data_IF_995548708237
#
_entry.id   IF_995548708237
#
_cell.length_a   1.000
_cell.length_b   1.000
_cell.length_c   1.000
_cell.angle_alpha   90.00
_cell.angle_beta   90.00
_cell.angle_gamma   90.00
#
_symmetry.space_group_name_H-M   'P 1'
#
loop_
_entity.id
_entity.type
_entity.pdbx_description
1 polymer ?
#
# COMPACT_ATOMS: atom_id res chain seq x y z
N UNK A 1 16.13 15.56 -8.70
CA UNK A 1 16.26 14.00 -9.52
C UNK A 1 14.89 15.02 -10.33
N UNK A 2 15.02 14.90 -11.72
CA UNK A 2 13.90 15.02 -12.37
C UNK A 2 13.00 13.96 -12.94
N UNK A 3 11.74 13.75 -12.76
CA UNK A 3 10.69 12.80 -13.11
C UNK A 3 10.64 12.80 -14.64
N UNK A 4 10.46 11.84 -15.16
CA UNK A 4 10.11 11.63 -16.52
C UNK A 4 8.99 12.02 -16.85
N UNK A 5 8.71 12.60 -18.62
CA UNK A 5 7.05 13.06 -18.89
C UNK A 5 6.24 12.10 -18.37
N UNK A 6 6.30 10.58 -18.17
CA UNK A 6 5.41 9.43 -17.93
C UNK A 6 4.65 9.43 -16.50
N UNK A 7 5.77 9.76 -15.72
CA UNK A 7 6.14 9.90 -14.26
C UNK A 7 4.89 11.10 -13.82
N UNK A 8 5.21 11.73 -14.70
CA UNK A 8 4.20 13.60 -14.53
C UNK A 8 2.95 13.21 -14.72
N UNK A 9 2.64 12.69 -16.12
CA UNK A 9 1.47 12.45 -16.28
C UNK A 9 0.53 11.49 -15.66
N UNK A 10 0.84 10.59 -15.19
CA UNK A 10 0.43 9.64 -14.01
C UNK A 10 -0.16 10.54 -12.61
N UNK A 11 1.16 11.15 -12.39
CA UNK A 11 0.44 12.17 -10.57
C UNK A 11 -0.23 12.83 -11.09
N UNK A 12 -0.47 13.67 -11.99
CA UNK A 12 -1.35 14.63 -12.54
C UNK A 12 -2.87 13.78 -12.59
N UNK A 13 -3.06 12.34 -13.24
CA UNK A 13 -4.26 11.65 -13.28
C UNK A 13 -4.54 11.57 -11.84
N UNK A 14 -3.38 11.53 -10.83
CA UNK A 14 -3.65 11.20 -9.28
C UNK A 14 -4.05 12.21 -8.51
N UNK A 15 -4.36 13.82 -9.53
CA UNK A 15 -4.68 14.67 -8.64
C UNK A 15 -3.64 15.46 -8.12
N UNK A 16 -2.23 15.17 -8.53
CA UNK A 16 -1.37 15.50 -7.96
C UNK A 16 -0.75 17.06 -8.37
N UNK A 17 -0.63 18.19 -8.18
CA UNK A 17 -0.13 19.32 -8.99
C UNK A 17 1.93 19.01 -8.94
N UNK A 18 2.03 19.31 -9.99
CA UNK A 18 3.93 19.11 -9.77
C UNK A 18 4.94 19.80 -9.33
N UNK A 19 4.19 21.61 -8.86
CA UNK A 19 4.89 22.49 -8.45
C UNK A 19 5.32 22.16 -7.02
N UNK A 20 6.22 22.38 -6.12
CA UNK A 20 6.35 22.41 -5.56
C UNK A 20 5.84 21.71 -3.74
N UNK A 21 6.02 21.21 -2.82
CA UNK A 21 6.24 21.27 -1.64
C UNK A 21 7.07 20.19 -0.80
N UNK A 22 8.28 21.01 -0.89
CA UNK A 22 8.81 20.06 0.70
C UNK A 22 8.16 20.58 1.97
N UNK A 23 7.83 19.67 2.65
CA UNK A 23 7.77 19.84 4.28
C UNK A 23 7.47 18.29 4.87
N UNK A 24 8.82 17.68 5.34
CA UNK A 24 8.45 16.22 6.02
C UNK A 24 8.13 16.64 7.33
N UNK A 25 7.11 16.21 7.81
CA UNK A 25 6.91 15.82 9.57
C UNK A 25 5.74 15.55 9.12
N UNK A 26 5.26 13.82 9.88
CA UNK A 26 4.83 13.91 11.62
C UNK A 26 4.94 12.26 11.50
N UNK A 27 5.14 12.24 13.59
CA UNK A 27 5.20 10.52 14.13
C UNK A 27 3.83 10.66 14.17
N UNK A 28 3.45 9.25 13.94
CA UNK A 28 2.30 9.18 15.35
C UNK A 28 2.57 7.39 15.76
N UNK A 29 2.60 8.12 17.29
CA UNK A 29 2.44 7.04 18.28
C UNK A 29 1.22 6.81 18.58
N UNK A 30 1.03 4.94 18.50
CA UNK A 30 0.44 4.21 19.52
C UNK A 30 0.27 2.68 19.24
N UNK A 31 0.64 2.24 20.22
CA UNK A 31 0.82 0.88 20.65
C UNK A 31 -0.13 0.17 21.77
N UNK A 32 -1.11 -1.05 21.11
CA UNK A 32 -1.85 -1.94 21.75
C UNK A 32 -1.64 -2.95 21.54
N UNK A 33 -1.25 -4.53 21.79
CA UNK A 33 -0.62 -5.24 21.53
C UNK A 33 -2.10 -6.25 21.73
N UNK A 34 -2.93 -6.71 20.92
CA UNK A 34 -4.37 -7.26 21.07
C UNK A 34 -4.14 -8.55 20.19
N UNK A 35 -3.85 -9.89 20.79
CA UNK A 35 -3.95 -10.55 19.52
C UNK A 35 -5.81 -10.69 19.53
N UNK A 36 -5.68 -10.67 17.72
CA UNK A 36 -6.93 -10.27 17.73
C UNK A 36 -7.08 -10.95 16.30
N UNK A 37 -8.48 -11.51 16.47
CA UNK A 37 -9.81 -11.93 15.63
C UNK A 37 -9.97 -10.37 14.68
N UNK A 38 -8.89 -9.86 14.16
CA UNK A 38 -9.35 -8.75 13.40
C UNK A 38 -10.11 -9.29 11.91
N UNK A 39 -10.83 -9.03 11.37
CA UNK A 39 -10.93 -9.06 9.85
C UNK A 39 -10.52 -7.33 9.29
N UNK A 40 -10.16 -7.63 8.23
CA UNK A 40 -9.49 -6.20 7.72
C UNK A 40 -9.94 -6.78 6.03
N UNK A 41 -10.49 -5.42 5.64
CA UNK A 41 -10.54 -4.99 4.13
C UNK A 41 -9.49 -5.35 3.43
N UNK A 42 -9.21 -6.50 2.48
CA UNK A 42 -8.40 -6.46 1.53
C UNK A 42 -9.02 -6.17 0.09
N UNK A 43 -7.96 -6.03 -0.82
CA UNK A 43 -7.61 -5.86 -2.30
C UNK A 43 -7.28 -6.72 -2.95
N UNK A 44 -7.72 -7.95 -3.79
CA UNK A 44 -6.56 -9.16 -4.52
C UNK A 44 -6.37 -8.15 -5.67
N UNK A 45 -5.43 -7.99 -5.83
CA UNK A 45 -4.97 -7.51 -7.47
C UNK A 45 -3.80 -8.94 -8.14
N UNK A 46 -3.77 -8.24 -9.27
CA UNK A 46 -2.63 -9.04 -10.29
C UNK A 46 -1.92 -8.13 -10.84
N UNK A 47 -0.88 -8.24 -11.13
CA UNK A 47 -0.10 -7.57 -11.86
C UNK A 47 -0.14 -7.84 -13.50
N UNK A 48 -0.29 -7.21 -14.42
CA UNK A 48 -0.45 -7.17 -15.49
C UNK A 48 0.42 -7.67 -16.49
N UNK A 49 1.68 -7.21 -16.10
CA UNK A 49 2.91 -7.06 -16.75
C UNK A 49 3.66 -8.41 -16.81
N UNK A 50 3.81 -8.78 -14.85
CA UNK A 50 4.17 -9.99 -14.46
C UNK A 50 3.52 -11.31 -13.87
N UNK A 51 2.21 -10.93 -13.90
CA UNK A 51 1.60 -11.66 -13.41
C UNK A 51 1.34 -12.59 -11.84
N UNK A 52 2.36 -11.34 -11.41
CA UNK A 52 2.14 -11.61 -10.02
C UNK A 52 1.00 -11.25 -9.05
N UNK A 53 1.05 -11.83 -7.65
CA UNK A 53 -0.47 -11.85 -7.04
C UNK A 53 0.11 -10.50 -5.86
N UNK A 54 -0.89 -9.49 -5.73
CA UNK A 54 -0.63 -8.54 -4.71
C UNK A 54 -2.17 -8.70 -3.87
N UNK A 55 -1.86 -8.78 -2.57
CA UNK A 55 -2.86 -7.73 -1.59
C UNK A 55 -2.42 -6.96 -0.77
N UNK A 56 -3.49 -6.13 -0.81
CA UNK A 56 -3.48 -4.81 -0.12
C UNK A 56 -4.38 -4.87 0.97
N UNK A 57 -3.92 -4.58 2.08
CA UNK A 57 -4.60 -4.23 3.49
C UNK A 57 -5.16 -3.30 3.72
N UNK A 58 -6.44 -2.88 3.54
CA UNK A 58 -6.97 -1.27 3.65
C UNK A 58 -7.25 -0.84 5.17
N UNK A 59 -7.07 -1.58 5.58
CA UNK A 59 -7.80 -1.22 7.29
C UNK A 59 -8.49 -2.49 7.94
N UNK A 60 -9.35 -2.22 9.07
CA UNK A 60 -10.76 -2.96 9.97
C UNK A 60 -11.55 -2.27 9.78
N UNK A 61 -11.51 -0.99 8.25
CA UNK A 61 -13.08 -0.78 8.31
C UNK A 61 -13.05 -0.93 6.70
N UNK A 62 -14.44 -1.19 6.17
CA UNK A 62 -14.74 -0.58 4.68
C UNK A 62 -14.28 0.54 4.47
N UNK A 63 -13.04 0.64 3.18
CA UNK A 63 -12.92 1.31 2.53
C UNK A 63 -14.37 2.35 1.52
N UNK A 64 -13.74 4.09 1.94
CA UNK A 64 -15.01 4.61 1.80
C UNK A 64 -15.24 4.74 0.20
N UNK A 65 -16.04 5.45 -0.53
CA UNK A 65 -16.42 5.26 -1.79
C UNK A 65 -14.93 5.97 -2.73
N UNK A 66 -15.04 7.72 -1.80
CA UNK A 66 -14.03 7.92 -2.73
C UNK A 66 -12.10 7.54 -2.71
N UNK A 67 -12.52 6.69 -1.17
CA UNK A 67 -10.78 5.71 -0.78
C UNK A 67 -10.97 4.65 -2.41
N UNK A 68 -12.06 3.90 -2.77
CA UNK A 68 -12.14 2.87 -3.51
C UNK A 68 -11.94 3.63 -4.86
N UNK A 69 -12.12 5.13 -5.25
CA UNK A 69 -11.44 5.10 -6.43
C UNK A 69 -10.30 5.72 -6.59
N UNK A 70 -9.65 6.31 -5.50
CA UNK A 70 -8.40 6.41 -5.87
C UNK A 70 -7.41 5.39 -5.72
N UNK A 71 -7.72 4.60 -4.83
CA UNK A 71 -7.45 3.20 -5.14
C UNK A 71 -7.20 2.68 -6.24
N UNK A 72 -7.82 2.17 -6.99
CA UNK A 72 -8.74 2.00 -8.46
C UNK A 72 -7.95 2.85 -9.07
N UNK A 73 -7.48 4.06 -9.15
CA UNK A 73 -6.45 4.92 -9.79
C UNK A 73 -5.14 4.81 -9.56
N UNK A 74 -4.37 3.95 -8.25
CA UNK A 74 -3.32 3.55 -8.01
C UNK A 74 -3.07 2.12 -9.25
N UNK A 75 -4.32 1.23 -8.74
CA UNK A 75 -4.12 0.04 -9.31
C UNK A 75 -4.00 -0.12 -10.69
N UNK A 76 -4.75 1.06 -11.46
CA UNK A 76 -4.50 0.72 -12.95
C UNK A 76 -2.87 2.30 -13.06
N UNK A 77 -2.52 3.10 -12.62
CA UNK A 77 -1.64 3.66 -12.84
C UNK A 77 -0.15 2.45 -12.49
N UNK A 78 -0.20 1.24 -11.91
CA UNK A 78 0.85 0.37 -11.40
C UNK A 78 0.71 -0.79 -12.38
N UNK A 79 -0.21 -0.85 -13.47
CA UNK A 79 -1.00 -1.79 -14.15
C UNK A 79 -1.52 -2.79 -13.13
N UNK A 80 -1.96 -3.16 -12.56
CA UNK A 80 -2.69 -3.93 -11.48
C UNK A 80 -4.10 -4.07 -12.21
N UNK A 81 -4.62 -5.38 -12.21
CA UNK A 81 -5.62 -5.25 -12.59
C UNK A 81 -6.55 -6.32 -11.07
N UNK A 82 -7.77 -5.75 -10.05
CA UNK A 82 -8.81 -5.74 -9.17
C UNK A 82 -9.11 -7.13 -9.50
N UNK A 83 -8.64 -8.26 -8.68
CA UNK A 83 -9.50 -9.32 -8.97
C UNK A 83 -10.74 -9.71 -7.92
N UNK A 84 -10.60 -8.79 -6.65
CA UNK A 84 -11.87 -9.53 -5.33
C UNK A 84 -11.49 -8.34 -4.55
N UNK A 85 -12.56 -7.75 -4.12
CA UNK A 85 -12.40 -7.06 -2.48
C UNK A 85 -13.63 -7.87 -1.53
N UNK A 86 -12.85 -8.23 -0.54
CA UNK A 86 -13.47 -8.80 0.86
C UNK A 86 -12.56 -8.47 2.15
N UNK A 87 -13.66 -8.80 3.35
CA UNK A 87 -12.96 -9.00 4.43
C UNK A 87 -12.35 -10.49 4.57
N UNK A 88 -11.24 -10.22 5.38
CA UNK A 88 -10.27 -11.44 5.31
C UNK A 88 -9.80 -11.30 7.16
N UNK A 89 -10.28 -12.64 8.05
CA UNK A 89 -8.97 -12.48 9.34
C UNK A 89 -7.57 -12.66 8.61
N UNK A 90 -6.63 -12.21 9.60
CA UNK A 90 -5.37 -12.62 9.70
C UNK A 90 -5.22 -14.22 9.04
N UNK A 91 -5.58 -14.85 10.18
CA UNK A 91 -5.50 -16.15 9.42
C UNK A 91 -5.82 -16.73 7.96
N UNK A 92 -7.03 -16.03 7.19
CA UNK A 92 -6.92 -16.55 6.34
C UNK A 92 -6.13 -15.15 5.34
N UNK A 93 -5.45 -14.33 5.79
CA UNK A 93 -4.34 -13.65 4.85
C UNK A 93 -3.17 -14.66 4.94
N UNK A 94 -2.89 -15.81 5.90
CA UNK A 94 -1.55 -16.35 5.90
C UNK A 94 -2.19 -17.48 4.95
N UNK A 95 -2.97 -17.74 4.15
CA UNK A 95 -3.63 -18.81 3.36
C UNK A 95 -3.75 -18.47 2.01
N UNK A 96 -3.70 -17.27 1.91
CA UNK A 96 -3.38 -16.26 0.51
C UNK A 96 -2.23 -16.63 -0.29
N UNK A 97 -1.11 -16.49 0.38
CA UNK A 97 0.44 -16.43 0.38
C UNK A 97 0.72 -15.45 -0.84
N UNK A 98 0.11 -14.61 -0.85
CA UNK A 98 0.50 -13.82 -1.55
C UNK A 98 2.13 -13.01 -1.83
N UNK A 99 2.24 -12.70 -3.34
CA UNK A 99 3.65 -12.63 -3.68
C UNK A 99 4.23 -11.31 -3.43
N UNK A 100 3.28 -10.70 -3.06
CA UNK A 100 3.65 -9.12 -2.57
C UNK A 100 2.14 -8.44 -1.99
N UNK A 101 2.72 -8.37 -0.44
CA UNK A 101 1.57 -7.43 0.54
C UNK A 101 2.04 -5.94 0.78
N UNK A 102 0.49 -5.28 0.52
CA UNK A 102 0.84 -3.61 0.19
C UNK A 102 -0.04 -3.58 1.56
N UNK A 103 0.61 -2.84 2.63
CA UNK A 103 0.00 -2.56 4.22
C UNK A 103 -0.41 -0.80 4.17
N UNK A 104 -1.61 -0.46 4.05
CA UNK A 104 -1.75 0.50 3.69
C UNK A 104 -2.27 1.20 5.47
N UNK A 105 -1.51 2.32 6.13
CA UNK A 105 -1.31 2.90 7.26
C UNK A 105 -0.52 1.97 8.27
N UNK A 106 0.19 2.88 8.95
CA UNK A 106 1.07 2.37 10.13
C UNK A 106 0.37 1.22 11.60
N UNK A 107 -0.45 2.13 11.50
CA UNK A 107 -1.69 1.40 12.56
C UNK A 107 -1.92 -0.08 12.30
N UNK A 108 -2.28 -0.09 11.21
CA UNK A 108 -2.87 -1.62 10.26
C UNK A 108 -1.44 -2.45 9.99
N UNK A 109 -0.41 -1.93 10.17
CA UNK A 109 1.29 -2.44 10.16
C UNK A 109 1.29 -3.57 11.52
N UNK A 110 0.67 -3.18 12.54
CA UNK A 110 1.45 -3.89 13.98
C UNK A 110 0.79 -5.48 13.96
N UNK A 111 0.34 -6.22 12.61
CA UNK A 111 0.26 -7.33 12.78
C UNK A 111 1.22 -8.05 11.98
N UNK A 112 2.45 -7.58 11.18
CA UNK A 112 3.64 -7.23 11.03
C UNK A 112 4.71 -7.81 11.82
N UNK A 113 4.65 -7.25 12.76
CA UNK A 113 5.52 -7.35 13.54
C UNK A 113 5.47 -7.54 15.13
N UNK A 114 6.25 -8.61 14.92
CA UNK A 114 6.27 -9.98 16.10
C UNK A 114 6.77 -9.42 16.94
N UNK A 115 7.86 -8.06 17.12
CA UNK A 115 8.53 -7.32 18.03
C UNK A 115 8.18 -6.21 17.95
N UNK A 116 7.63 -5.18 19.04
CA UNK A 116 7.65 -3.91 19.53
C UNK A 116 8.26 -2.90 18.57
N UNK A 117 8.65 -3.43 17.84
CA UNK A 117 9.43 -2.38 17.09
C UNK A 117 8.85 -1.34 16.03
N UNK A 118 9.18 -0.15 15.81
CA UNK A 118 8.46 1.23 15.29
C UNK A 118 8.48 0.85 13.76
N UNK A 119 7.57 0.65 13.50
CA UNK A 119 7.14 0.26 11.78
C UNK A 119 6.86 1.50 11.27
N UNK A 120 7.83 1.83 9.71
CA UNK A 120 7.89 3.18 9.33
C UNK A 120 7.66 2.69 7.94
N UNK A 121 6.72 3.88 7.25
CA UNK A 121 6.36 3.58 5.56
C UNK A 121 7.92 3.37 5.16
N UNK A 122 7.78 2.52 4.09
CA UNK A 122 8.76 2.19 3.27
C UNK A 122 8.74 0.18 2.90
N UNK A 123 9.55 0.12 2.37
CA UNK A 123 9.69 -1.79 1.72
C UNK A 123 10.74 -1.96 3.22
N UNK A 124 9.80 -3.25 3.55
CA UNK A 124 10.19 -3.99 5.17
C UNK A 124 10.79 -5.14 4.25
N UNK A 125 11.19 -5.53 2.99
CA UNK A 125 11.49 -6.93 2.79
C UNK A 125 10.91 -8.34 2.85
N UNK A 126 11.41 -8.94 2.71
CA UNK A 126 10.69 -10.12 3.07
C UNK A 126 10.23 -10.76 4.53
N UNK A 127 8.89 -11.54 4.89
CA UNK A 127 7.69 -11.24 5.71
C UNK A 127 7.36 -12.87 5.90
N UNK A 128 7.23 -13.54 6.83
CA UNK A 128 6.55 -14.76 6.87
C UNK A 128 5.31 -15.15 6.10
N UNK A 129 4.42 -13.80 5.98
CA UNK A 129 3.38 -13.80 5.34
C UNK A 129 3.46 -14.34 3.75
N UNK A 130 4.73 -13.43 3.24
CA UNK A 130 5.00 -13.20 1.69
C UNK A 130 6.51 -12.68 1.28
N UNK A 131 6.72 -13.65 0.40
CA UNK A 131 8.25 -12.70 -0.07
C UNK A 131 8.44 -11.01 0.24
N UNK A 132 7.54 -10.23 -0.19
CA UNK A 132 7.75 -8.78 -0.32
C UNK A 132 6.42 -8.28 0.60
N UNK A 133 6.98 -7.11 1.48
CA UNK A 133 6.32 -6.30 2.18
C UNK A 133 6.57 -5.06 1.85
N UNK A 134 5.59 -4.10 1.34
CA UNK A 134 5.46 -2.38 1.75
C UNK A 134 4.36 -1.64 2.85
N UNK A 135 4.87 -1.04 3.70
CA UNK A 135 3.97 -0.48 4.32
C UNK A 135 3.90 0.90 4.15
N UNK A 136 2.83 1.42 3.82
CA UNK A 136 2.81 2.64 3.52
C UNK A 136 1.49 3.69 3.93
N UNK A 137 1.01 4.96 3.48
CA UNK A 137 0.28 5.82 4.13
C UNK A 137 -1.03 5.01 3.81
N UNK A 138 -2.06 5.41 4.50
CA UNK A 138 -3.22 4.94 4.16
C UNK A 138 -4.19 5.71 3.36
N UNK A 139 -5.44 5.23 2.58
CA UNK A 139 -5.52 5.85 1.59
C UNK A 139 -6.58 7.52 2.24
N UNK A 140 -6.85 7.07 3.08
CA UNK A 140 -7.30 8.79 3.56
C UNK A 140 -6.14 9.84 4.01
N UNK A 141 -5.36 9.38 4.29
CA UNK A 141 -4.41 10.36 4.08
C UNK A 141 -3.33 10.96 2.34
N UNK A 142 -3.55 9.82 1.82
CA UNK A 142 -3.33 10.00 0.13
C UNK A 142 -4.90 11.29 -0.10
N UNK A 143 -5.60 11.29 0.35
CA UNK A 143 -7.05 11.83 -0.25
C UNK A 143 -6.28 13.07 0.91
N UNK A 144 -6.08 13.48 1.60
CA UNK A 144 -5.95 14.41 2.36
C UNK A 144 -4.49 15.26 2.06
N UNK A 145 -3.81 14.68 2.08
CA UNK A 145 -1.61 14.84 1.62
C UNK A 145 -1.59 14.71 0.38
N UNK A 146 -1.55 15.71 -0.76
CA UNK A 146 -0.72 14.93 -1.85
C UNK A 146 0.52 14.35 -2.10
N UNK A 147 1.59 14.84 -0.85
CA UNK A 147 2.79 14.58 -0.37
C UNK A 147 2.52 12.79 0.00
N UNK A 148 1.96 12.51 0.28
CA UNK A 148 1.16 11.19 0.78
C UNK A 148 1.45 10.29 -0.26
N UNK A 149 0.71 10.81 -1.66
CA UNK A 149 0.41 10.39 -2.88
C UNK A 149 1.99 10.14 -3.79
N UNK A 150 2.61 11.29 -3.59
CA UNK A 150 4.64 10.92 -4.31
C UNK A 150 5.09 9.96 -3.19
N UNK A 151 5.28 9.68 -2.33
CA UNK A 151 5.52 8.55 -1.65
C UNK A 151 5.68 7.52 -1.79
N UNK A 152 4.11 7.26 -1.76
CA UNK A 152 3.42 5.67 -2.57
C UNK A 152 3.55 5.42 -3.47
N UNK A 153 3.43 6.64 -4.37
CA UNK A 153 4.10 6.27 -6.02
C UNK A 153 5.06 5.84 -5.96
N UNK A 154 6.35 6.32 -5.37
CA UNK A 154 7.48 6.14 -5.88
C UNK A 154 7.98 4.92 -5.50
N UNK A 155 7.41 4.37 -4.38
CA UNK A 155 7.31 3.38 -3.51
C UNK A 155 6.96 2.00 -4.10
N UNK A 156 5.40 1.92 -4.81
CA UNK A 156 5.20 1.54 -5.69
C UNK A 156 6.10 0.88 -7.03
N UNK A 157 6.40 1.75 -7.65
CA UNK A 157 7.22 1.77 -8.53
C UNK A 157 8.63 1.53 -8.74
N UNK A 158 9.38 1.16 -7.74
CA UNK A 158 9.77 0.39 -7.07
C UNK A 158 9.75 -0.98 -6.86
N UNK A 159 8.76 -1.32 -6.36
CA UNK A 159 8.35 -2.61 -6.14
C UNK A 159 7.86 -3.46 -7.06
N UNK A 160 6.75 -2.46 -8.20
CA UNK A 160 6.60 -3.13 -9.62
C UNK A 160 8.46 -3.70 -9.90
N UNK A 161 8.84 -2.51 -10.31
CA UNK A 161 10.35 -2.85 -10.56
C UNK A 161 10.57 -4.32 -10.07
N UNK A 162 10.96 -4.49 -9.03
CA UNK A 162 11.54 -5.30 -8.32
C UNK A 162 11.17 -6.85 -8.08
N UNK A 163 9.53 -6.26 -8.47
CA UNK A 163 8.70 -8.13 -8.77
C UNK A 163 9.14 -8.50 -10.50
N UNK A 164 9.43 -7.11 -11.17
CA UNK A 164 9.32 -8.15 -12.56
C UNK A 164 10.70 -7.91 -13.12
N UNK A 165 11.49 -8.11 -12.72
CA UNK A 165 13.18 -8.00 -12.83
C UNK A 165 13.60 -9.86 -12.34
N UNK A 166 12.36 -10.34 -11.93
CA UNK A 166 13.00 -11.72 -11.31
C UNK A 166 13.35 -12.66 -13.12
#
# INVERSE_FOLDING_TARGET
MSFSNDQVGVLQAMGIDVWRSNDITTQAIVSDTYVDDRVYSVMQTKCQVSGASWLWLLGETEPTEPELVLFKKIAQAVKLHVIDHQSVSLSQIQQLQPEVLVVLGVSVSGFISEEKQTISVGWQGQHELCQRVLVTHALSDMLDQPACKKIVWRDLQALQSAVSGG
#
